data_IF_136301373067
#
_entry.id   IF_136301373067
#
_cell.length_a   1.000
_cell.length_b   1.000
_cell.length_c   1.000
_cell.angle_alpha   90.00
_cell.angle_beta   90.00
_cell.angle_gamma   90.00
#
_symmetry.space_group_name_H-M   'P 1'
#
loop_
_entity.id
_entity.type
_entity.pdbx_description
1 polymer ?
#
# COMPACT_ATOMS: atom_id res chain seq x y z
N UNK A 1 -32.08 -56.67 41.70
CA UNK A 1 -32.01 -55.40 41.04
C UNK A 1 -31.22 -54.31 41.59
N UNK A 2 -30.08 -54.17 40.75
CA UNK A 2 -29.18 -52.80 40.43
C UNK A 2 -28.39 -53.22 39.63
N UNK A 3 -28.45 -52.92 38.28
CA UNK A 3 -27.84 -52.71 36.91
C UNK A 3 -27.08 -51.69 37.31
N UNK A 4 -25.22 -51.57 37.28
CA UNK A 4 -24.73 -50.88 37.39
C UNK A 4 -24.29 -50.74 35.87
N UNK A 5 -24.54 -49.94 35.47
CA UNK A 5 -23.96 -49.00 34.04
C UNK A 5 -23.26 -48.42 34.41
N UNK A 6 -21.74 -48.76 33.79
CA UNK A 6 -20.88 -47.44 33.61
C UNK A 6 -21.52 -47.30 32.57
N UNK A 7 -21.75 -45.59 32.59
CA UNK A 7 -21.45 -45.24 31.65
C UNK A 7 -20.11 -44.29 31.09
N UNK A 8 -19.33 -45.11 30.29
CA UNK A 8 -18.51 -44.67 29.53
C UNK A 8 -19.07 -43.72 28.42
N UNK A 9 -18.00 -42.45 29.32
CA UNK A 9 -18.68 -41.10 28.03
C UNK A 9 -17.50 -41.34 26.82
N UNK A 10 -18.25 -41.17 25.85
CA UNK A 10 -18.02 -41.48 24.79
C UNK A 10 -18.39 -39.58 23.92
N UNK A 11 -17.24 -39.21 24.22
CA UNK A 11 -16.87 -38.42 23.80
C UNK A 11 -16.58 -37.96 22.21
N UNK A 12 -17.98 -38.11 21.66
CA UNK A 12 -18.09 -37.47 19.95
C UNK A 12 -17.29 -36.22 19.63
N UNK A 13 -16.26 -36.28 19.16
CA UNK A 13 -15.45 -35.17 18.63
C UNK A 13 -15.75 -35.06 17.18
N UNK A 14 -16.78 -34.42 16.79
CA UNK A 14 -17.46 -34.14 15.61
C UNK A 14 -16.31 -33.07 15.09
N UNK A 15 -15.41 -33.47 14.59
CA UNK A 15 -14.54 -32.79 13.74
C UNK A 15 -15.58 -32.99 12.48
N UNK A 16 -15.58 -31.59 12.39
CA UNK A 16 -16.95 -30.46 11.03
C UNK A 16 -15.89 -30.35 10.06
N UNK A 17 -14.73 -31.44 9.31
CA UNK A 17 -13.94 -30.46 8.83
C UNK A 17 -14.35 -30.30 7.45
N UNK A 18 -14.40 -29.36 7.35
CA UNK A 18 -14.62 -28.79 5.54
C UNK A 18 -13.57 -28.94 5.04
N UNK A 19 -13.91 -29.66 3.97
CA UNK A 19 -13.26 -30.10 2.94
C UNK A 19 -12.65 -28.92 2.03
N UNK A 20 -11.26 -29.10 2.04
CA UNK A 20 -9.91 -27.94 1.68
C UNK A 20 -10.23 -26.19 2.15
N UNK A 21 -8.93 -26.00 2.49
CA UNK A 21 -8.45 -24.79 2.82
C UNK A 21 -8.97 -23.57 1.40
N UNK A 22 -9.91 -22.66 1.37
CA UNK A 22 -10.00 -22.36 0.13
C UNK A 22 -9.04 -21.08 0.41
N UNK A 23 -8.60 -20.73 -0.99
CA UNK A 23 -7.07 -20.00 -1.45
C UNK A 23 -8.07 -18.48 -1.30
N UNK A 24 -7.26 -17.48 -0.85
CA UNK A 24 -7.23 -16.21 -1.19
C UNK A 24 -6.57 -15.83 -2.45
N UNK A 25 -6.96 -15.41 -3.49
CA UNK A 25 -6.40 -14.65 -4.12
C UNK A 25 -6.38 -13.21 -4.72
N UNK A 26 -5.44 -12.94 -4.79
CA UNK A 26 -5.30 -10.99 -4.82
C UNK A 26 -4.49 -11.26 -5.75
N UNK A 27 -5.20 -10.61 -7.01
CA UNK A 27 -4.86 -9.72 -8.41
C UNK A 27 -4.12 -8.57 -7.50
N UNK A 28 -2.44 -8.75 -8.13
CA UNK A 28 -1.36 -7.77 -8.32
C UNK A 28 -1.06 -6.88 -8.87
N UNK A 29 -0.47 -5.83 -9.73
CA UNK A 29 -0.04 -5.49 -10.68
C UNK A 29 1.45 -5.59 -10.20
N UNK A 30 2.26 -5.18 -11.33
CA UNK A 30 3.97 -5.62 -11.38
C UNK A 30 4.50 -5.09 -10.31
N UNK A 31 4.00 -3.64 -10.39
CA UNK A 31 4.66 -2.36 -9.26
C UNK A 31 4.21 -2.50 -7.79
N UNK A 32 3.01 -3.41 -7.96
CA UNK A 32 2.64 -3.61 -6.30
C UNK A 32 3.37 -5.13 -5.50
N UNK A 33 3.39 -5.85 -6.57
CA UNK A 33 3.42 -7.53 -6.71
C UNK A 33 5.17 -7.53 -5.40
N UNK A 34 5.77 -7.27 -5.78
CA UNK A 34 6.87 -7.20 -4.93
C UNK A 34 7.06 -6.77 -3.71
N UNK A 35 6.26 -5.42 -3.01
CA UNK A 35 5.61 -5.25 -1.91
C UNK A 35 4.95 -6.06 -0.84
N UNK A 36 4.08 -6.69 -1.70
CA UNK A 36 3.26 -7.80 -1.62
C UNK A 36 3.85 -8.96 -1.14
N UNK A 37 4.77 -9.51 -1.90
CA UNK A 37 5.70 -10.88 -1.63
C UNK A 37 6.26 -10.23 -0.30
N UNK A 38 7.08 -9.22 -0.48
CA UNK A 38 7.87 -8.87 0.99
C UNK A 38 7.22 -9.04 2.69
N UNK A 39 5.89 -8.08 2.50
CA UNK A 39 5.65 -8.14 3.75
C UNK A 39 4.60 -9.42 3.74
N UNK A 40 3.97 -10.32 2.90
CA UNK A 40 3.86 -11.96 3.47
C UNK A 40 4.89 -12.67 3.45
N UNK A 41 5.78 -12.80 2.97
CA UNK A 41 7.67 -13.08 3.41
C UNK A 41 7.64 -12.91 4.70
N UNK A 42 7.69 -11.41 4.90
CA UNK A 42 7.84 -11.14 6.41
C UNK A 42 6.81 -10.88 7.64
N UNK A 43 5.88 -11.41 7.42
CA UNK A 43 4.34 -11.71 8.17
C UNK A 43 4.41 -13.43 8.11
N UNK A 44 5.48 -13.97 7.66
CA UNK A 44 5.39 -15.43 7.70
C UNK A 44 3.89 -16.29 7.31
N UNK A 45 3.57 -15.55 6.25
CA UNK A 45 2.53 -16.21 5.41
C UNK A 45 3.66 -16.76 4.55
N UNK A 46 2.33 -18.15 3.95
CA UNK A 46 2.96 -18.98 2.74
C UNK A 46 2.00 -18.59 2.00
N UNK A 47 2.77 -18.20 0.74
CA UNK A 47 1.89 -18.03 -0.43
C UNK A 47 2.84 -18.48 -1.58
N UNK A 48 2.15 -18.32 -2.80
CA UNK A 48 2.77 -19.09 -4.17
C UNK A 48 1.88 -18.05 -5.56
N UNK A 49 2.83 -17.60 -6.18
CA UNK A 49 2.73 -16.49 -6.87
C UNK A 49 2.91 -16.73 -8.70
N UNK A 50 1.73 -16.30 -9.59
CA UNK A 50 1.76 -15.99 -10.52
C UNK A 50 2.19 -14.39 -11.06
N UNK A 51 2.69 -14.39 -12.39
CA UNK A 51 3.17 -12.62 -12.77
C UNK A 51 1.92 -11.87 -12.34
N UNK A 52 0.80 -12.20 -12.15
CA UNK A 52 -0.63 -11.18 -12.11
C UNK A 52 -1.25 -11.73 -10.76
N UNK A 53 -0.85 -12.34 -10.17
CA UNK A 53 -1.81 -13.35 -8.80
C UNK A 53 -0.71 -13.84 -7.59
N UNK A 54 -1.39 -13.47 -6.60
CA UNK A 54 -1.20 -14.19 -5.13
C UNK A 54 -1.52 -14.85 -4.62
N UNK A 55 -1.65 -16.06 -4.74
CA UNK A 55 -2.18 -17.03 -3.82
C UNK A 55 -1.90 -17.35 -2.55
N UNK A 56 -2.29 -17.55 -1.21
CA UNK A 56 -2.63 -18.37 -0.02
C UNK A 56 -3.52 -18.79 0.85
N UNK A 57 -3.49 -19.30 1.81
CA UNK A 57 -4.77 -20.22 2.29
C UNK A 57 -5.60 -19.41 3.06
N UNK A 58 -6.34 -19.45 2.83
CA UNK A 58 -7.73 -18.61 3.64
C UNK A 58 -7.69 -19.46 5.39
N UNK A 59 -7.34 -18.50 6.25
CA UNK A 59 -7.36 -18.81 7.82
C UNK A 59 -7.35 -17.89 8.55
N UNK A 60 -7.61 -17.78 9.78
CA UNK A 60 -7.61 -16.74 10.75
C UNK A 60 -6.41 -15.91 10.78
N UNK A 61 -5.09 -16.71 10.57
CA UNK A 61 -3.98 -15.86 11.02
C UNK A 61 -3.85 -14.89 9.46
N UNK A 62 -4.16 -16.10 8.35
CA UNK A 62 -3.55 -14.84 7.38
C UNK A 62 -4.48 -14.06 7.37
N UNK A 63 -5.84 -13.80 7.46
CA UNK A 63 -6.81 -12.86 6.97
C UNK A 63 -6.51 -11.61 8.41
N UNK A 64 -6.07 -12.20 9.56
CA UNK A 64 -5.61 -10.76 10.19
C UNK A 64 -4.18 -10.14 9.87
N UNK A 65 -3.01 -10.79 8.89
CA UNK A 65 -2.01 -10.04 8.41
C UNK A 65 -2.74 -9.33 7.34
N UNK A 66 -3.43 -9.76 6.61
CA UNK A 66 -4.38 -9.32 5.72
C UNK A 66 -5.18 -8.12 6.02
N UNK A 67 -6.12 -7.81 7.12
CA UNK A 67 -6.14 -6.63 7.57
C UNK A 67 -5.62 -5.91 8.16
N UNK A 68 -4.01 -6.17 8.60
CA UNK A 68 -2.86 -5.57 8.98
C UNK A 68 -2.44 -4.74 7.69
N UNK A 69 -2.25 -5.74 6.63
CA UNK A 69 -1.82 -5.26 5.23
C UNK A 69 -2.73 -4.18 4.74
N UNK A 70 -4.40 -4.21 4.86
CA UNK A 70 -5.02 -3.18 4.65
C UNK A 70 -4.70 -1.90 5.53
N UNK A 71 -4.01 -1.68 6.61
CA UNK A 71 -3.83 -0.63 7.27
C UNK A 71 -2.70 0.06 6.44
N UNK A 72 -1.18 -1.18 6.19
CA UNK A 72 -0.18 -0.45 5.60
C UNK A 72 -0.50 -0.03 4.19
N UNK A 73 -1.20 -0.44 3.79
CA UNK A 73 -2.07 0.31 2.39
C UNK A 73 -2.29 1.38 2.41
N UNK A 74 -3.44 1.84 3.28
CA UNK A 74 -3.97 3.03 3.73
C UNK A 74 -2.72 3.80 3.92
N UNK A 75 -1.74 3.60 4.64
CA UNK A 75 -0.22 4.63 4.69
C UNK A 75 0.12 4.90 3.61
N UNK A 76 0.18 3.59 2.99
CA UNK A 76 0.78 4.19 1.59
C UNK A 76 0.40 5.36 1.09
N UNK A 77 -1.22 5.02 0.61
CA UNK A 77 -1.90 6.08 0.00
C UNK A 77 -1.45 7.17 0.38
N UNK A 78 -1.66 7.74 1.29
CA UNK A 78 -1.64 8.88 2.36
C UNK A 78 0.12 9.49 2.29
N UNK A 79 0.81 8.38 1.82
CA UNK A 79 2.49 9.23 1.98
C UNK A 79 2.71 9.47 0.41
N UNK A 80 1.95 8.81 -0.66
CA UNK A 80 2.23 9.18 -1.89
C UNK A 80 1.63 10.82 -1.77
N UNK A 81 0.27 10.52 -1.11
CA UNK A 81 -0.57 12.02 -1.25
C UNK A 81 0.48 13.08 -1.01
N UNK A 82 0.82 12.89 0.36
CA UNK A 82 1.84 13.71 1.08
C UNK A 82 2.94 14.45 0.06
N UNK A 83 3.57 13.00 -0.43
CA UNK A 83 5.03 13.76 -1.57
C UNK A 83 4.25 14.41 -2.11
N UNK A 84 3.26 13.90 -3.53
CA UNK A 84 2.47 14.90 -4.10
C UNK A 84 2.19 16.05 -3.85
N UNK A 85 1.64 16.35 -3.04
CA UNK A 85 1.48 17.68 -1.95
C UNK A 85 2.78 18.53 -1.99
N UNK A 86 3.86 17.89 -1.58
CA UNK A 86 5.17 18.42 -1.25
C UNK A 86 6.38 18.88 -2.25
N UNK A 87 5.81 18.32 -3.65
CA UNK A 87 6.77 18.47 -5.34
C UNK A 87 7.73 19.32 -4.63
N UNK A 88 7.09 20.65 -4.80
CA UNK A 88 7.85 22.02 -4.67
C UNK A 88 7.79 22.72 -3.16
N UNK A 89 7.95 21.77 -2.05
CA UNK A 89 8.20 22.14 -0.59
C UNK A 89 9.83 22.25 -0.10
N UNK A 90 10.55 23.35 0.04
CA UNK A 90 11.92 23.55 0.29
C UNK A 90 11.91 22.50 1.73
N UNK A 91 12.88 22.17 2.15
CA UNK A 91 13.52 21.02 3.11
C UNK A 91 12.22 20.19 3.25
N UNK A 92 11.19 19.36 2.36
CA UNK A 92 10.54 18.26 2.09
C UNK A 92 11.70 17.35 1.74
N UNK A 93 11.51 16.02 2.49
CA UNK A 93 11.99 14.99 1.88
C UNK A 93 10.69 14.25 1.42
N UNK A 94 10.65 13.36 0.38
CA UNK A 94 10.13 11.96 -0.07
C UNK A 94 10.19 10.91 0.92
N UNK A 95 9.03 10.63 1.49
CA UNK A 95 8.77 9.47 2.26
C UNK A 95 8.30 8.36 1.45
N UNK A 96 8.83 7.43 2.11
CA UNK A 96 8.85 5.89 1.32
C UNK A 96 8.38 5.21 2.58
N UNK A 97 7.22 3.96 2.64
CA UNK A 97 7.05 2.64 3.66
C UNK A 97 8.04 1.53 3.58
N UNK A 98 9.01 1.24 4.70
CA UNK A 98 9.70 0.23 4.53
C UNK A 98 9.28 -0.94 5.07
N UNK A 99 9.24 -1.95 5.04
CA UNK A 99 8.45 -3.03 5.95
C UNK A 99 9.89 -3.72 6.77
N UNK A 100 9.63 -3.81 7.95
CA UNK A 100 10.86 -4.54 9.30
C UNK A 100 10.14 -6.06 8.93
N UNK A 101 11.36 -6.90 9.74
CA UNK A 101 11.46 -8.40 9.51
C UNK A 101 9.99 -8.89 10.09
N UNK A 102 9.43 -8.09 10.72
CA UNK A 102 8.14 -8.66 11.24
C UNK A 102 6.99 -8.43 11.00
N UNK A 103 7.10 -7.56 9.81
CA UNK A 103 5.93 -7.53 8.80
C UNK A 103 4.84 -6.03 9.15
N UNK A 104 6.09 -5.38 9.96
CA UNK A 104 5.74 -4.14 10.56
C UNK A 104 6.33 -3.20 9.78
N UNK A 105 6.08 -1.77 9.66
CA UNK A 105 6.56 -0.77 9.02
C UNK A 105 7.08 0.39 9.48
N UNK A 106 7.70 1.20 9.26
CA UNK A 106 8.15 2.23 9.21
C UNK A 106 8.53 3.41 7.89
N UNK A 107 8.96 4.78 8.52
CA UNK A 107 8.69 5.94 7.29
C UNK A 107 10.14 6.08 7.37
N UNK A 108 10.87 6.04 6.03
CA UNK A 108 11.61 6.31 5.51
C UNK A 108 11.60 7.43 5.04
N UNK A 109 12.84 8.48 5.30
CA UNK A 109 12.91 9.85 4.21
C UNK A 109 13.90 9.80 3.09
N UNK A 110 13.71 9.90 2.17
CA UNK A 110 14.45 9.83 1.06
C UNK A 110 15.60 11.20 1.20
N UNK A 111 16.82 11.29 1.44
CA UNK A 111 17.63 12.20 1.37
C UNK A 111 17.60 12.65 -0.07
N UNK A 112 17.55 12.25 -0.80
CA UNK A 112 17.70 12.98 -2.06
C UNK A 112 17.17 14.11 -2.52
N UNK A 113 17.85 15.17 -3.01
CA UNK A 113 16.96 16.43 -3.62
C UNK A 113 17.56 16.77 -4.96
N UNK A 114 16.34 17.84 -5.72
CA UNK A 114 16.81 18.40 -7.19
C UNK A 114 16.79 19.54 -6.94
N UNK A 115 18.00 19.90 -7.61
CA UNK A 115 18.27 21.19 -7.37
C UNK A 115 17.60 22.06 -8.53
N UNK A 116 17.24 23.64 -8.34
CA UNK A 116 16.42 24.26 -9.26
C UNK A 116 17.48 25.42 -9.37
N UNK A 117 17.71 26.15 -10.48
CA UNK A 117 18.52 27.09 -10.63
C UNK A 117 17.33 28.50 -10.59
N UNK A 118 17.59 29.26 -9.23
CA UNK A 118 16.56 30.42 -9.08
C UNK A 118 17.19 31.44 -7.87
N UNK A 119 18.06 32.10 -8.93
CA UNK A 119 19.35 33.33 -8.22
C UNK A 119 18.70 34.46 -6.99
N UNK A 120 17.32 34.65 -7.85
CA UNK A 120 16.66 35.42 -7.09
C UNK A 120 15.58 35.03 -6.06
N UNK A 121 15.25 33.92 -5.80
CA UNK A 121 14.74 33.47 -4.96
C UNK A 121 15.49 33.80 -2.85
N UNK A 122 14.45 33.89 -2.40
CA UNK A 122 14.95 34.49 -0.83
C UNK A 122 15.62 32.97 -0.14
N UNK A 123 15.49 31.64 -0.70
CA UNK A 123 16.35 30.61 0.19
C UNK A 123 17.15 29.72 -1.17
N UNK A 124 17.41 30.75 -1.93
CA UNK A 124 18.66 30.48 -2.97
C UNK A 124 20.34 30.20 -1.99
N UNK A 125 20.59 29.36 -2.16
CA UNK A 125 22.43 28.71 -1.69
C UNK A 125 22.66 30.53 -2.35
N UNK A 126 23.39 30.80 -1.20
CA UNK A 126 24.38 32.31 -1.47
C UNK A 126 25.88 31.90 -1.93
N UNK A 127 26.39 31.19 -1.64
CA UNK A 127 27.70 30.44 -1.68
C UNK A 127 28.31 29.16 -2.21
N UNK A 128 29.72 29.07 -2.72
CA UNK A 128 29.65 27.74 -2.94
C UNK A 128 29.38 27.44 -4.66
N UNK A 129 29.89 26.20 -5.13
CA UNK A 129 29.84 25.71 -6.24
C UNK A 129 27.87 25.76 -6.71
N UNK A 130 27.23 25.48 -5.29
CA UNK A 130 25.42 25.72 -5.57
C UNK A 130 25.01 26.64 -5.26
N UNK A 131 25.63 28.06 -5.68
CA UNK A 131 25.56 29.38 -5.26
C UNK A 131 24.08 29.50 -6.79
N UNK A 132 22.99 30.36 -6.26
CA UNK A 132 21.80 30.21 -7.14
C UNK A 132 20.83 29.37 -7.08
N UNK A 133 20.90 28.20 -6.22
CA UNK A 133 20.20 27.26 -6.76
C UNK A 133 19.25 26.79 -5.33
N UNK A 134 18.22 26.58 -5.69
CA UNK A 134 16.96 26.02 -4.87
C UNK A 134 17.23 24.66 -4.42
N UNK A 135 17.14 23.66 -3.45
CA UNK A 135 16.91 22.25 -2.88
C UNK A 135 15.38 21.80 -2.75
N UNK A 136 14.95 21.14 -3.72
CA UNK A 136 13.18 20.59 -3.23
C UNK A 136 13.79 19.09 -3.36
N UNK A 137 12.13 18.45 -3.00
CA UNK A 137 12.50 17.13 -2.37
C UNK A 137 12.95 16.44 -4.37
N UNK A 138 13.51 14.88 -4.13
CA UNK A 138 13.35 14.48 -5.12
C UNK A 138 12.19 13.49 -5.48
N UNK A 139 11.03 14.49 -6.18
CA UNK A 139 10.00 13.44 -6.22
C UNK A 139 9.39 13.38 -8.20
N UNK A 140 9.19 12.18 -8.20
CA UNK A 140 8.46 12.44 -9.76
C UNK A 140 7.50 11.93 -9.89
N UNK A 141 6.61 13.04 -10.40
CA UNK A 141 5.04 13.05 -9.97
C UNK A 141 4.08 12.15 -10.87
N UNK A 142 4.95 12.05 -11.95
CA UNK A 142 3.88 10.78 -12.84
C UNK A 142 4.49 9.84 -12.19
N UNK A 143 5.64 8.81 -11.42
CA UNK A 143 5.49 8.30 -10.79
C UNK A 143 4.83 7.71 -9.67
N UNK A 144 4.57 8.49 -8.93
CA UNK A 144 3.76 8.88 -7.39
C UNK A 144 2.76 8.75 -7.79
N UNK A 145 2.06 9.53 -8.95
CA UNK A 145 0.67 9.25 -9.51
C UNK A 145 0.38 8.03 -9.66
N UNK A 146 1.06 7.56 -10.25
CA UNK A 146 0.85 6.14 -10.97
C UNK A 146 0.83 5.44 -9.76
N UNK A 147 1.86 5.16 -8.71
CA UNK A 147 1.96 4.45 -7.45
C UNK A 147 0.76 5.01 -6.38
N UNK A 148 0.43 6.02 -6.38
CA UNK A 148 -1.39 6.32 -6.03
C UNK A 148 -2.19 5.68 -6.46
N UNK A 149 -2.71 5.23 -7.67
CA UNK A 149 -3.57 5.01 -8.18
C UNK A 149 -3.49 3.22 -8.24
N UNK A 150 -2.05 3.41 -8.40
CA UNK A 150 -2.10 1.70 -8.01
C UNK A 150 -2.06 0.94 -6.18
N UNK A 151 -1.71 1.52 -5.51
CA UNK A 151 -1.75 1.37 -4.05
C UNK A 151 -3.48 1.77 -3.61
N UNK A 152 -4.41 2.81 -3.99
CA UNK A 152 -5.76 2.85 -3.85
C UNK A 152 -6.53 1.28 -4.50
N UNK A 153 -5.66 0.83 -5.91
CA UNK A 153 -6.72 -0.15 -6.70
C UNK A 153 -6.62 -1.39 -5.37
N UNK A 154 -5.01 -1.70 -4.96
CA UNK A 154 -4.82 -2.62 -4.03
C UNK A 154 -5.28 -2.73 -2.55
N UNK A 155 -5.79 -1.21 -2.26
CA UNK A 155 -6.68 -1.04 -1.12
C UNK A 155 -7.85 -1.55 -1.33
N UNK A 156 -8.86 -1.10 -2.08
CA UNK A 156 -9.97 -1.35 -2.80
C UNK A 156 -10.34 -2.66 -2.82
N UNK A 157 -9.07 -3.58 -3.55
CA UNK A 157 -9.24 -4.91 -3.36
C UNK A 157 -9.51 -5.85 -2.00
N UNK A 158 -8.46 -5.52 -0.89
CA UNK A 158 -8.26 -5.89 -0.53
C UNK A 158 -9.36 -5.52 0.77
N UNK A 159 -9.76 -4.33 0.88
CA UNK A 159 -11.15 -3.86 1.72
C UNK A 159 -11.96 -5.13 1.18
N UNK A 160 -12.52 -5.16 -0.25
CA UNK A 160 -13.58 -5.90 -0.47
C UNK A 160 -13.59 -7.69 -0.23
N UNK A 161 -12.11 -7.99 0.03
CA UNK A 161 -12.03 -9.16 0.10
C UNK A 161 -12.06 -9.32 1.82
N UNK A 162 -11.82 -8.53 2.56
CA UNK A 162 -12.17 -8.45 4.00
C UNK A 162 -13.67 -8.23 4.22
N UNK A 163 -14.35 -7.27 3.52
CA UNK A 163 -15.72 -6.88 3.45
C UNK A 163 -16.22 -8.17 3.78
N UNK A 164 -16.02 -9.10 2.80
CA UNK A 164 -16.67 -10.60 2.30
C UNK A 164 -16.58 -11.07 3.19
N UNK A 165 -15.57 -11.91 3.70
CA UNK A 165 -15.34 -12.74 4.77
C UNK A 165 -15.83 -12.38 5.96
N UNK A 166 -15.53 -11.01 6.48
CA UNK A 166 -15.82 -10.58 7.58
C UNK A 166 -17.43 -9.93 7.54
N UNK A 167 -17.92 -10.01 6.83
CA UNK A 167 -19.51 -9.09 6.55
C UNK A 167 -19.54 -7.64 7.05
N UNK A 168 -18.77 -7.20 6.91
CA UNK A 168 -18.05 -5.64 7.43
C UNK A 168 -18.22 -4.81 6.19
N UNK A 169 -18.46 -3.31 6.00
CA UNK A 169 -18.44 -2.63 5.42
C UNK A 169 -17.07 -1.56 5.98
N UNK A 170 -16.09 -1.94 4.84
CA UNK A 170 -14.77 -1.42 4.46
C UNK A 170 -15.22 0.10 3.81
N UNK A 171 -14.80 1.34 4.01
CA UNK A 171 -14.84 2.52 3.14
C UNK A 171 -13.92 2.43 1.80
N UNK A 172 -14.02 2.44 0.70
CA UNK A 172 -13.56 2.65 -0.45
C UNK A 172 -12.81 4.03 -1.07
N UNK A 173 -11.61 3.76 -1.36
CA UNK A 173 -10.51 4.81 -1.62
C UNK A 173 -10.89 5.48 -3.12
N UNK A 174 -11.28 6.41 -3.57
CA UNK A 174 -11.17 7.15 -4.64
C UNK A 174 -9.85 7.91 -5.27
N UNK A 175 -9.24 7.23 -6.37
CA UNK A 175 -8.19 8.29 -6.96
C UNK A 175 -8.72 9.63 -7.31
N UNK A 176 -9.61 9.87 -7.98
CA UNK A 176 -10.10 10.83 -8.74
C UNK A 176 -10.60 11.93 -7.37
N UNK A 177 -10.83 11.37 -6.18
CA UNK A 177 -11.02 12.32 -5.36
C UNK A 177 -9.52 12.52 -4.42
N UNK A 178 -8.63 12.18 -4.56
CA UNK A 178 -7.52 12.79 -4.56
C UNK A 178 -7.10 13.36 -5.09
N UNK A 179 -7.09 13.21 -6.86
CA UNK A 179 -6.55 14.34 -7.86
C UNK A 179 -7.67 15.88 -7.54
N UNK A 180 -8.50 15.60 -7.52
CA UNK A 180 -9.60 16.61 -6.80
C UNK A 180 -8.77 17.85 -5.76
N UNK A 181 -8.16 16.78 -4.90
CA UNK A 181 -7.74 17.53 -3.73
C UNK A 181 -6.13 18.27 -4.18
N UNK A 182 -5.48 17.27 -4.99
CA UNK A 182 -4.46 17.69 -5.54
C UNK A 182 -4.16 19.37 -6.31
N UNK A 183 -5.45 19.22 -7.09
CA UNK A 183 -5.64 20.47 -8.12
C UNK A 183 -6.05 21.42 -7.46
N UNK A 184 -6.66 21.29 -6.18
CA UNK A 184 -7.25 22.44 -5.15
C UNK A 184 -6.38 22.85 -4.38
N UNK A 185 -5.31 21.80 -3.73
CA UNK A 185 -4.24 22.56 -3.13
C UNK A 185 -2.95 23.08 -3.82
N UNK A 186 -2.94 22.96 -5.16
CA UNK A 186 -1.73 22.77 -5.55
C UNK A 186 -1.71 23.95 -6.66
N UNK A 187 -3.01 24.36 -7.24
CA UNK A 187 -3.03 24.84 -8.27
C UNK A 187 -2.67 24.43 -9.82
N UNK A 188 -1.70 23.36 -9.54
CA UNK A 188 -1.86 22.75 -10.71
C UNK A 188 -2.58 21.89 -11.35
N UNK A 189 -3.03 21.80 -12.54
CA UNK A 189 -3.26 20.88 -13.24
C UNK A 189 -2.84 19.15 -13.04
N UNK A 190 -3.18 18.53 -12.33
CA UNK A 190 -2.73 17.41 -12.48
C UNK A 190 -3.52 16.13 -13.60
N UNK A 191 -4.16 17.02 -14.36
CA UNK A 191 -5.39 15.79 -15.39
C UNK A 191 -4.41 15.49 -16.68
N UNK A 192 -3.40 16.66 -16.92
CA UNK A 192 -2.45 16.21 -17.97
C UNK A 192 -1.43 14.86 -18.11
N UNK A 193 -1.26 15.33 -16.67
CA UNK A 193 0.32 14.32 -16.06
C UNK A 193 -0.38 12.69 -15.81
N UNK A 194 -1.84 12.83 -15.40
CA UNK A 194 -2.10 11.85 -15.22
C UNK A 194 -2.61 10.78 -16.69
N UNK A 195 -3.28 12.09 -17.94
CA UNK A 195 -3.16 10.97 -18.95
C UNK A 195 -1.89 10.38 -19.91
N UNK A 196 -0.73 11.12 -19.39
CA UNK A 196 0.65 10.78 -19.65
C UNK A 196 0.69 9.33 -18.93
N UNK A 197 0.55 9.19 -17.61
CA UNK A 197 0.55 7.77 -16.43
C UNK A 197 -0.17 6.65 -17.11
N UNK A 198 -1.44 7.32 -17.78
CA UNK A 198 -2.11 5.98 -18.48
C UNK A 198 -1.61 5.43 -19.43
N UNK A 199 -1.06 6.24 -20.09
CA UNK A 199 -0.22 5.93 -21.45
C UNK A 199 1.27 4.83 -21.02
N UNK A 200 2.08 4.88 -20.40
CA UNK A 200 2.53 4.04 -19.68
C UNK A 200 2.10 2.61 -18.91
N UNK A 201 0.95 3.02 -18.28
CA UNK A 201 0.09 1.40 -18.33
C UNK A 201 0.05 0.55 -19.11
N UNK A 202 -0.11 0.81 -20.86
CA UNK A 202 -0.34 0.09 -22.14
C UNK A 202 0.74 -0.31 -22.68
N UNK A 203 2.08 0.48 -22.03
CA UNK A 203 3.17 -0.75 -22.82
C UNK A 203 4.00 -1.38 -21.03
#
# INVERSE_FOLDING_TARGET
MRINFSTTLISIFVFNCSIRPQNIRILVDRAQKPFVEDFLSKSNVQFSGTNSAILFTNNIYNIHKLEYFLIIQMVRIEQNYKNLLNVNTISYKKRTIQLQEDGSYLISENPNQRYLFEPTHPDSIRTGNAKGYITYPDINVSEELYNLKSNILLYNLIASLISKENNISIPKESFDHYIKLLNYSNGINFNSLILRSIELLKN
#
